data_IF_920859626743
#
_entry.id   IF_920859626743
#
_cell.length_a   1.000
_cell.length_b   1.000
_cell.length_c   1.000
_cell.angle_alpha   90.00
_cell.angle_beta   90.00
_cell.angle_gamma   90.00
#
_symmetry.space_group_name_H-M   'P 1'
#
loop_
_entity.id
_entity.type
_entity.pdbx_description
1 polymer ?
#
# COMPACT_ATOMS: atom_id res chain seq x y z
N UNK A 1 -13.73 1.24 -11.59
CA UNK A 1 -13.03 0.82 -9.86
C UNK A 1 -11.60 0.94 -9.08
N UNK A 2 -11.09 0.43 -9.55
CA UNK A 2 -9.75 0.78 -8.99
C UNK A 2 -8.66 1.71 -9.00
N UNK A 3 -8.95 2.23 -10.00
CA UNK A 3 -8.41 3.92 -10.93
C UNK A 3 -8.84 4.85 -9.75
N UNK A 4 -9.81 5.19 -9.74
CA UNK A 4 -10.72 5.95 -8.81
C UNK A 4 -10.84 5.59 -7.40
N UNK A 5 -10.41 4.31 -6.80
CA UNK A 5 -10.12 4.02 -5.48
C UNK A 5 -8.68 4.77 -5.14
N UNK A 6 -7.82 4.01 -6.03
CA UNK A 6 -6.38 4.72 -5.95
C UNK A 6 -6.61 6.49 -5.60
N UNK A 7 -6.92 7.16 -6.65
CA UNK A 7 -7.22 8.64 -6.71
C UNK A 7 -7.67 8.64 -5.43
N UNK A 8 -8.99 8.30 -5.08
CA UNK A 8 -9.50 8.94 -3.76
C UNK A 8 -8.84 8.32 -2.22
N UNK A 9 -7.71 7.75 -2.40
CA UNK A 9 -6.86 7.34 -1.36
C UNK A 9 -5.84 7.81 -1.56
N UNK A 10 -5.36 8.75 -2.31
CA UNK A 10 -3.97 9.25 -2.59
C UNK A 10 -4.37 10.94 -2.71
N UNK A 11 -5.26 11.15 -2.54
CA UNK A 11 -5.83 12.35 -2.43
C UNK A 11 -6.31 12.50 -1.35
N UNK A 12 -6.61 11.93 -0.29
CA UNK A 12 -7.11 11.81 1.23
C UNK A 12 -6.52 12.45 1.66
N UNK A 13 -7.28 13.22 2.91
CA UNK A 13 -6.85 14.24 3.81
C UNK A 13 -5.74 13.01 5.08
N UNK A 14 -6.29 11.84 4.93
CA UNK A 14 -5.65 10.74 5.71
C UNK A 14 -4.12 10.25 5.12
N UNK A 15 -4.43 10.38 3.71
CA UNK A 15 -3.36 9.63 3.23
C UNK A 15 -1.51 10.49 3.41
N UNK A 16 -1.03 9.84 1.95
CA UNK A 16 0.46 10.44 1.92
C UNK A 16 0.58 12.14 1.82
N UNK A 17 -0.20 13.05 0.89
CA UNK A 17 -0.78 14.40 0.79
C UNK A 17 -1.24 15.16 2.12
N UNK A 18 -1.70 14.67 3.15
CA UNK A 18 -2.13 14.86 4.01
C UNK A 18 -2.17 16.40 5.05
N UNK A 19 -0.70 16.59 4.80
CA UNK A 19 -0.01 17.69 5.54
C UNK A 19 0.03 18.27 4.52
N UNK A 20 -0.06 18.39 3.09
CA UNK A 20 0.01 19.32 2.43
C UNK A 20 1.57 19.41 1.90
N UNK A 21 2.47 18.68 1.96
CA UNK A 21 4.05 18.61 1.64
C UNK A 21 3.83 18.33 -0.04
N UNK A 22 2.62 17.42 -0.26
CA UNK A 22 3.22 16.62 -1.26
C UNK A 22 1.79 16.56 -1.91
N UNK A 23 1.49 16.54 -3.03
CA UNK A 23 0.51 16.23 -3.78
C UNK A 23 0.32 15.08 -4.97
N UNK A 24 -1.11 14.66 -5.69
CA UNK A 24 -0.97 13.48 -6.50
C UNK A 24 -1.49 13.98 -7.42
N UNK A 25 -0.64 13.58 -8.83
CA UNK A 25 -1.89 13.56 -9.84
C UNK A 25 -1.99 12.69 -10.76
N UNK A 26 -3.12 11.74 -11.43
CA UNK A 26 -3.45 10.94 -12.01
C UNK A 26 -3.08 11.42 -13.52
N UNK A 27 -2.33 11.11 -14.27
CA UNK A 27 -2.38 11.22 -15.67
C UNK A 27 -2.76 10.07 -16.48
N UNK A 28 -2.71 10.32 -18.09
CA UNK A 28 -3.27 9.23 -18.74
C UNK A 28 -2.10 9.22 -19.76
N UNK A 29 -1.24 9.89 -20.19
CA UNK A 29 -0.11 9.91 -20.72
C UNK A 29 1.43 10.68 -20.14
N UNK A 30 2.36 10.53 -20.82
CA UNK A 30 3.47 11.05 -20.45
C UNK A 30 4.46 10.84 -18.80
N UNK A 31 5.41 10.98 -18.76
CA UNK A 31 6.54 10.38 -17.97
C UNK A 31 5.52 10.91 -16.69
N UNK A 32 5.89 9.27 -15.69
CA UNK A 32 5.32 9.28 -14.15
C UNK A 32 6.26 9.08 -13.09
N UNK A 33 6.11 9.67 -11.98
CA UNK A 33 7.19 9.56 -10.86
C UNK A 33 6.70 7.81 -10.51
N UNK A 34 5.83 7.15 -10.77
CA UNK A 34 5.03 6.05 -10.25
C UNK A 34 4.29 5.41 -11.03
N UNK A 35 3.73 4.03 -11.25
CA UNK A 35 2.61 3.80 -11.42
C UNK A 35 2.65 2.46 -10.31
N UNK A 36 0.86 2.47 -10.21
CA UNK A 36 0.30 1.66 -9.89
C UNK A 36 -0.40 0.47 -9.74
N UNK A 37 -0.20 -0.87 -10.32
CA UNK A 37 -0.68 -1.42 -11.02
C UNK A 37 -1.28 -2.93 -10.04
N UNK A 38 -2.55 -3.33 -10.80
CA UNK A 38 -2.82 -4.36 -10.04
C UNK A 38 -2.73 -5.70 -10.89
N UNK A 39 -1.99 -6.63 -10.50
CA UNK A 39 -1.84 -7.65 -11.70
C UNK A 39 -2.19 -8.96 -11.15
N UNK A 40 -2.40 -9.96 -11.75
CA UNK A 40 -2.74 -11.33 -10.96
C UNK A 40 -0.90 -11.38 -10.66
N UNK A 41 -1.28 -12.97 -9.51
CA UNK A 41 -0.21 -13.34 -9.13
C UNK A 41 1.32 -13.60 -9.82
N UNK A 42 1.19 -14.58 -10.86
CA UNK A 42 1.95 -14.80 -11.94
C UNK A 42 2.64 -13.62 -12.67
N UNK A 43 1.81 -12.67 -12.58
CA UNK A 43 2.15 -11.40 -13.34
C UNK A 43 3.01 -10.56 -12.20
N UNK A 44 2.48 -10.41 -10.79
CA UNK A 44 3.21 -10.09 -10.04
C UNK A 44 4.99 -10.18 -9.42
N UNK A 45 4.64 -11.66 -9.23
CA UNK A 45 5.55 -12.57 -9.25
C UNK A 45 6.85 -12.15 -10.28
N UNK A 46 6.36 -11.47 -11.47
CA UNK A 46 7.12 -11.23 -12.71
C UNK A 46 8.07 -9.93 -12.47
N UNK A 47 6.68 -8.97 -12.22
CA UNK A 47 6.97 -8.01 -12.14
C UNK A 47 7.68 -7.48 -10.84
N UNK A 48 7.79 -7.67 -9.80
CA UNK A 48 8.49 -7.77 -8.22
C UNK A 48 9.74 -8.73 -8.52
N UNK A 49 10.03 -9.35 -9.47
CA UNK A 49 11.57 -9.97 -9.71
C UNK A 49 12.70 -9.03 -9.15
N UNK A 50 13.41 -8.94 -8.50
CA UNK A 50 13.92 -10.56 -7.86
C UNK A 50 13.52 -10.90 -6.26
N UNK A 51 12.29 -10.00 -6.11
CA UNK A 51 11.68 -9.96 -4.78
C UNK A 51 10.72 -11.10 -4.78
N UNK A 52 10.63 -11.82 -3.95
CA UNK A 52 10.14 -13.39 -3.55
C UNK A 52 8.77 -12.98 -3.14
N UNK A 53 7.55 -12.80 -3.84
CA UNK A 53 5.99 -12.77 -3.34
C UNK A 53 5.08 -13.65 -3.31
N UNK A 54 5.60 -14.92 -3.50
CA UNK A 54 5.15 -16.38 -3.26
C UNK A 54 3.62 -16.35 -3.87
N UNK A 55 3.44 -15.97 -5.05
CA UNK A 55 1.91 -15.71 -5.45
C UNK A 55 0.81 -14.43 -5.01
N UNK A 56 1.06 -14.19 -3.43
CA UNK A 56 0.55 -13.42 -2.76
C UNK A 56 0.30 -11.99 -2.41
N UNK A 57 2.28 -12.19 -2.22
CA UNK A 57 2.45 -10.84 -2.11
C UNK A 57 2.30 -9.48 -3.09
N UNK A 58 1.97 -8.37 -2.68
CA UNK A 58 2.57 -7.13 -3.15
C UNK A 58 3.99 -6.69 -2.94
N UNK A 59 4.47 -5.97 -4.08
CA UNK A 59 5.81 -4.92 -4.02
C UNK A 59 5.87 -4.09 -4.60
N UNK A 60 6.88 -2.97 -4.50
CA UNK A 60 7.13 -2.04 -5.01
C UNK A 60 8.47 -2.51 -5.61
N UNK A 61 8.69 -1.76 -6.74
CA UNK A 61 9.80 -2.81 -7.73
C UNK A 61 10.41 -1.69 -9.14
N UNK A 62 11.04 -1.29 -9.22
CA UNK A 62 11.41 0.37 -10.11
C UNK A 62 10.62 1.41 -9.96
N UNK A 63 9.89 1.73 -11.24
CA UNK A 63 8.73 3.12 -10.73
C UNK A 63 7.36 2.60 -10.53
N UNK A 64 7.21 0.87 -10.37
CA UNK A 64 5.78 0.24 -9.52
C UNK A 64 5.36 0.11 -8.35
N UNK A 65 4.55 0.45 -7.75
CA UNK A 65 3.70 0.00 -6.81
C UNK A 65 2.54 -1.17 -7.44
N UNK A 66 3.19 -2.53 -7.25
CA UNK A 66 2.08 -3.59 -7.74
C UNK A 66 1.48 -4.43 -6.60
N UNK A 67 0.20 -4.65 -7.04
CA UNK A 67 -0.79 -4.86 -6.01
C UNK A 67 -1.54 -6.70 -6.17
N UNK A 68 -1.13 -7.16 -5.82
CA UNK A 68 -1.33 -9.21 -5.82
C UNK A 68 -3.45 -8.61 -5.83
N UNK A 69 -3.72 -9.20 -6.88
CA UNK A 69 -5.17 -9.12 -7.37
C UNK A 69 -5.85 -10.44 -6.30
N UNK A 70 -4.66 -11.30 -5.82
CA UNK A 70 -5.45 -12.17 -4.90
C UNK A 70 -5.77 -11.70 -3.94
N UNK A 71 -4.82 -10.85 -3.28
CA UNK A 71 -4.79 -10.11 -1.90
C UNK A 71 -5.69 -8.97 -1.97
N UNK A 72 -5.84 -8.43 -2.93
CA UNK A 72 -6.75 -7.36 -3.61
C UNK A 72 -8.35 -7.80 -3.34
N UNK A 73 -8.39 -9.03 -3.50
CA UNK A 73 -9.97 -9.92 -3.61
C UNK A 73 -10.14 -10.53 -2.28
N UNK A 74 -9.00 -11.07 -1.70
CA UNK A 74 -9.33 -11.86 -0.68
C UNK A 74 -9.16 -10.96 0.78
N UNK A 75 -8.14 -10.31 1.09
CA UNK A 75 -7.78 -9.50 1.94
C UNK A 75 -6.51 -9.89 2.64
N UNK A 76 -6.23 -9.86 3.93
CA UNK A 76 -5.09 -10.75 4.56
C UNK A 76 -5.81 -10.85 5.97
N UNK A 77 -6.03 -11.57 6.79
CA UNK A 77 -6.49 -11.96 8.18
C UNK A 77 -6.39 -11.37 9.65
N UNK A 78 -5.42 -10.24 9.40
CA UNK A 78 -4.77 -9.01 9.81
C UNK A 78 -6.18 -7.67 9.61
N UNK A 79 -6.92 -7.85 8.61
CA UNK A 79 -7.75 -6.88 8.79
C UNK A 79 -9.12 -7.86 8.87
N UNK A 80 -9.35 -8.63 9.25
CA UNK A 80 -10.96 -9.58 9.16
C UNK A 80 -11.34 -9.81 8.61
N UNK A 81 -12.36 -8.93 8.34
CA UNK A 81 -13.54 -8.64 7.07
C UNK A 81 -13.67 -7.11 6.57
N UNK A 82 -12.69 -6.41 7.04
CA UNK A 82 -12.57 -5.41 6.26
C UNK A 82 -11.77 -5.19 5.33
N UNK A 83 -12.27 -5.46 3.86
CA UNK A 83 -11.46 -5.61 2.62
C UNK A 83 -11.28 -4.45 2.27
N UNK A 84 -12.10 -3.43 2.65
CA UNK A 84 -12.30 -2.26 1.92
C UNK A 84 -10.73 -1.51 3.00
N UNK A 85 -11.14 -1.48 4.25
CA UNK A 85 -9.50 -1.34 4.97
C UNK A 85 -8.48 -1.66 4.16
N UNK A 86 -8.53 -3.17 4.16
CA UNK A 86 -7.07 -3.93 3.27
C UNK A 86 -6.48 -2.93 1.98
N UNK A 87 -7.51 -3.15 0.86
CA UNK A 87 -7.06 -1.96 -0.23
C UNK A 87 -6.54 -0.75 0.04
N UNK A 88 -7.63 0.16 0.95
CA UNK A 88 -6.88 1.35 1.18
C UNK A 88 -5.05 0.80 1.74
N UNK A 89 -4.74 -0.05 2.54
CA UNK A 89 -3.71 -0.15 3.31
C UNK A 89 -2.39 -1.01 1.90
N UNK A 90 -2.86 -1.46 1.22
CA UNK A 90 -1.88 -2.38 0.12
C UNK A 90 -1.97 -0.77 -0.94
N UNK A 91 -2.49 -0.21 -1.34
CA UNK A 91 -2.45 0.90 -2.08
C UNK A 91 -1.50 2.04 -0.99
N UNK A 92 -1.75 2.43 0.34
CA UNK A 92 -0.64 3.63 0.82
C UNK A 92 0.82 2.67 1.00
N UNK A 93 0.82 1.54 1.69
CA UNK A 93 1.67 0.52 1.91
C UNK A 93 3.03 0.88 0.05
N UNK A 94 2.52 0.52 -1.25
CA UNK A 94 3.04 0.09 -1.05
C UNK A 94 3.49 1.30 -2.13
N UNK A 95 2.59 2.65 -1.98
CA UNK A 95 3.16 3.96 -3.04
C UNK A 95 4.09 4.48 -1.74
N UNK A 96 3.92 4.14 -0.84
CA UNK A 96 5.07 4.47 0.48
C UNK A 96 6.55 4.10 -0.08
N UNK A 97 6.46 2.89 -0.42
CA UNK A 97 7.54 2.55 -0.73
C UNK A 97 8.71 3.26 -2.38
N UNK A 98 7.16 4.00 -3.20
CA UNK A 98 7.59 4.62 -4.01
C UNK A 98 7.90 5.67 -3.63
N UNK A 99 7.26 6.81 -2.65
CA UNK A 99 7.79 7.67 -1.68
C UNK A 99 9.25 7.52 -1.07
N UNK A 100 9.95 6.44 -1.02
CA UNK A 100 11.31 6.18 -0.64
C UNK A 100 11.15 6.07 1.12
N UNK A 101 9.62 4.93 1.17
CA UNK A 101 9.43 4.71 3.03
C UNK A 101 10.34 3.41 2.84
N UNK A 102 10.61 2.91 3.95
CA UNK A 102 11.21 1.54 4.46
C UNK A 102 10.13 1.06 5.41
N UNK A 103 10.09 0.12 5.38
CA UNK A 103 9.52 -0.98 6.53
C UNK A 103 9.68 -0.30 7.59
N UNK A 104 8.75 -0.19 8.29
CA UNK A 104 8.30 -0.16 10.28
C UNK A 104 7.71 -1.36 10.52
N UNK A 105 8.05 -1.11 12.26
CA UNK A 105 7.11 -2.36 12.80
C UNK A 105 6.63 -1.76 13.84
N UNK A 106 5.61 -2.75 14.79
CA UNK A 106 4.38 -2.29 15.56
C UNK A 106 5.42 -1.70 16.82
N UNK A 107 4.94 -0.02 17.29
CA UNK A 107 5.39 0.19 18.01
C UNK A 107 5.28 0.13 19.71
N UNK A 108 3.83 -0.52 20.10
CA UNK A 108 3.04 -0.69 21.21
C UNK A 108 1.96 -1.78 21.06
N UNK A 109 1.53 -2.46 22.41
CA UNK A 109 0.48 -3.19 21.98
C UNK A 109 -0.87 -2.24 22.25
N UNK A 110 -1.82 -2.41 21.31
CA UNK A 110 -3.17 -1.84 21.20
C UNK A 110 -3.06 0.09 20.02
N UNK A 111 -1.43 -0.10 19.50
CA UNK A 111 -1.52 1.45 19.09
C UNK A 111 -2.11 0.96 17.36
N UNK A 112 -2.21 1.62 16.73
CA UNK A 112 -2.34 1.68 15.21
C UNK A 112 -0.93 1.08 14.86
N UNK A 113 -0.89 0.17 13.67
CA UNK A 113 0.10 -0.15 13.27
C UNK A 113 0.37 0.52 11.90
N UNK A 114 1.82 1.49 11.98
CA UNK A 114 2.31 2.11 10.83
C UNK A 114 1.99 1.56 9.48
N UNK A 115 1.70 2.26 8.86
CA UNK A 115 1.20 2.16 7.44
C UNK A 115 2.33 1.02 6.59
N UNK A 116 3.66 1.25 7.16
CA UNK A 116 4.78 0.80 6.55
C UNK A 116 4.78 -0.51 7.24
N UNK A 117 4.22 -0.92 8.25
CA UNK A 117 4.10 -2.37 8.48
C UNK A 117 3.85 -3.45 7.76
N UNK A 118 3.89 -4.32 7.63
CA UNK A 118 4.08 -5.33 6.76
C UNK A 118 2.50 -6.02 7.08
N UNK A 119 1.20 -5.01 7.69
CA UNK A 119 0.52 -5.81 8.24
C UNK A 119 -0.53 -6.98 7.39
N UNK A 120 -0.29 -6.87 5.82
CA UNK A 120 -0.37 -8.64 5.06
C UNK A 120 -0.17 -9.81 5.97
N UNK A 121 1.29 -9.43 6.65
CA UNK A 121 1.72 -10.72 7.21
C UNK A 121 1.54 -10.71 8.80
N UNK A 122 0.61 -9.72 9.15
CA UNK A 122 -0.12 -9.72 10.54
C UNK A 122 0.47 -8.55 11.07
N UNK A 123 -0.39 -7.98 12.41
CA UNK A 123 0.46 -6.88 13.13
C UNK A 123 0.36 -6.86 14.62
N UNK A 124 0.87 -8.48 14.98
CA UNK A 124 1.66 -8.86 16.30
C UNK A 124 0.30 -7.99 17.29
N UNK A 125 0.98 -7.04 18.32
CA UNK A 125 0.04 -6.41 19.13
C UNK A 125 -0.31 -5.18 18.88
N UNK A 126 -0.43 -4.80 18.00
CA UNK A 126 -1.08 -3.60 17.23
C UNK A 126 -2.40 -3.47 16.92
N UNK A 127 -3.05 -2.76 16.03
CA UNK A 127 -4.07 -3.02 15.53
C UNK A 127 -4.15 -2.69 13.50
N UNK A 128 -5.07 -2.82 13.10
CA UNK A 128 -4.65 -3.06 11.76
C UNK A 128 -5.04 -1.57 11.57
N UNK A 129 -4.58 -0.93 10.76
CA UNK A 129 -4.33 1.32 9.84
C UNK A 129 -3.73 0.72 9.06
N UNK A 130 -4.83 1.04 8.13
CA UNK A 130 -4.70 1.84 6.34
C UNK A 130 -4.22 3.09 5.91
N UNK A 131 -4.06 3.68 6.90
CA UNK A 131 -3.55 5.09 6.87
C UNK A 131 -2.11 5.43 7.14
N UNK A 132 -1.72 5.88 7.17
CA UNK A 132 -0.37 6.78 7.02
C UNK A 132 -0.39 7.87 8.29
N UNK A 133 0.55 6.96 9.05
CA UNK A 133 -0.03 7.87 10.47
C UNK A 133 1.00 9.44 10.60
N UNK A 134 1.06 10.25 11.05
CA UNK A 134 1.16 11.65 11.08
C UNK A 134 3.14 11.80 11.11
N UNK A 135 3.62 11.03 11.89
CA UNK A 135 5.04 11.21 11.65
C UNK A 135 5.53 10.31 10.00
N UNK A 136 4.78 9.10 9.92
CA UNK A 136 5.17 8.36 8.45
C UNK A 136 5.23 9.72 7.43
N UNK A 137 4.35 10.77 7.34
CA UNK A 137 3.67 11.72 6.70
C UNK A 137 5.20 12.91 5.50
N UNK A 138 6.02 13.00 6.42
CA UNK A 138 7.15 13.65 6.57
C UNK A 138 8.15 13.34 5.45
#
# INVERSE_FOLDING_TARGET
>A
AFALLVESVLSSPKGWGGDGARAFQRVSTGPVSFRVTLASPGTTDRLCAPLVTNGIYSCHQGERAVLNSWRWTNGADSFGTDLAGYRRYMINHEVGHALGKGHLYCTSAGAPAPTMMQQTKGVGGCTPNPWPLPYERG
#
